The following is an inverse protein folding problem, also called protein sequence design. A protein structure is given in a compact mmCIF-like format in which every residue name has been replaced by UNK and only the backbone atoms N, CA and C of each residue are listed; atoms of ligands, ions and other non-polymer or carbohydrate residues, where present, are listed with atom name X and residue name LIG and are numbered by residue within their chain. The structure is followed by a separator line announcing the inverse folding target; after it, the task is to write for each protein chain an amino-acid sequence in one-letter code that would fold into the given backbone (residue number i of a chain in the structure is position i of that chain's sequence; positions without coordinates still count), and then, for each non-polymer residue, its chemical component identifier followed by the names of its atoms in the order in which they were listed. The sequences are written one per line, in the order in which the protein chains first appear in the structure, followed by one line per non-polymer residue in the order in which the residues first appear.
data_IF_919332626820
#
_entry.id   IF_919332626820
#
_cell.length_a   1.000
_cell.length_b   1.000
_cell.length_c   1.000
_cell.angle_alpha   90.00
_cell.angle_beta   90.00
_cell.angle_gamma   90.00
#
_symmetry.space_group_name_H-M   'P 1'
#
loop_
_entity.id
_entity.type
_entity.pdbx_description
1 polymer ?
#
# COMPACT_ATOMS: atom_id res chain seq x y z
N UNK A 1 20.09 -25.74 1.55
CA UNK A 1 19.21 -27.14 2.12
C UNK A 1 18.20 -26.64 2.78
N UNK A 2 16.96 -26.92 1.68
CA UNK A 2 15.48 -26.28 2.57
C UNK A 2 15.41 -27.30 3.43
N UNK A 3 15.09 -26.91 5.14
CA UNK A 3 14.66 -27.57 5.99
C UNK A 3 13.08 -27.79 5.86
N UNK A 4 13.04 -28.46 5.54
CA UNK A 4 11.15 -29.38 5.99
C UNK A 4 10.97 -29.51 6.95
N UNK A 5 9.80 -28.17 7.79
CA UNK A 5 9.60 -28.64 9.20
C UNK A 5 8.61 -29.22 9.39
N UNK A 6 8.07 -29.76 10.56
CA UNK A 6 6.96 -30.79 10.75
C UNK A 6 5.77 -30.09 11.30
N UNK A 7 4.63 -30.48 11.37
CA UNK A 7 3.21 -29.56 11.62
C UNK A 7 3.31 -29.52 13.09
N UNK A 8 4.53 -29.95 14.02
CA UNK A 8 4.41 -29.55 15.28
C UNK A 8 5.04 -28.98 15.26
N UNK A 9 6.65 -28.16 14.80
CA UNK A 9 7.18 -27.42 14.57
C UNK A 9 6.58 -25.98 13.95
N UNK A 10 6.02 -26.23 12.82
CA UNK A 10 5.33 -25.15 12.51
C UNK A 10 3.86 -24.50 13.32
N UNK A 11 3.34 -25.55 14.69
CA UNK A 11 2.27 -25.15 15.53
C UNK A 11 2.92 -24.39 16.49
N UNK A 12 4.36 -25.12 16.71
CA UNK A 12 5.35 -23.73 17.44
C UNK A 12 5.63 -22.34 17.44
N UNK A 13 6.07 -22.87 15.94
CA UNK A 13 6.32 -21.11 15.28
C UNK A 13 5.21 -20.37 15.18
N UNK A 14 3.81 -21.11 14.70
CA UNK A 14 3.03 -20.23 15.05
C UNK A 14 2.47 -19.85 16.94
N UNK A 15 3.07 -20.51 17.88
CA UNK A 15 2.76 -20.26 19.04
C UNK A 15 3.30 -19.19 19.59
N UNK A 16 5.00 -19.40 19.57
CA UNK A 16 6.08 -18.52 19.86
C UNK A 16 5.53 -16.97 18.62
N UNK A 17 5.50 -17.35 17.55
CA UNK A 17 4.80 -15.88 17.09
C UNK A 17 3.75 -15.34 17.83
N UNK A 18 2.59 -16.37 18.23
CA UNK A 18 1.81 -15.99 18.87
C UNK A 18 1.72 -15.01 20.32
N UNK A 19 2.89 -15.56 20.81
CA UNK A 19 3.17 -14.88 22.08
C UNK A 19 4.25 -13.57 21.71
N UNK A 20 4.95 -13.88 20.77
CA UNK A 20 6.07 -11.98 20.28
C UNK A 20 4.81 -11.08 20.18
N UNK A 21 3.36 -12.02 19.10
CA UNK A 21 2.19 -10.94 18.64
C UNK A 21 2.04 -10.30 19.92
N UNK A 22 1.60 -10.64 20.73
CA UNK A 22 0.75 -10.33 22.02
C UNK A 22 1.45 -9.16 23.01
N UNK A 23 3.09 -9.26 22.78
CA UNK A 23 4.14 -8.13 23.56
C UNK A 23 4.44 -7.63 22.58
N UNK A 24 4.90 -7.93 21.44
CA UNK A 24 5.50 -7.24 20.19
C UNK A 24 7.10 -6.87 20.21
N UNK A 25 7.70 -7.99 20.64
CA UNK A 25 9.11 -7.88 21.28
C UNK A 25 9.78 -8.16 19.37
N UNK A 26 10.09 -7.63 18.72
CA UNK A 26 10.96 -7.66 17.83
C UNK A 26 11.80 -6.47 17.37
N UNK A 27 12.37 -7.05 16.18
CA UNK A 27 13.45 -5.70 15.55
C UNK A 27 12.44 -4.59 14.70
N UNK A 28 13.07 -3.64 14.95
CA UNK A 28 12.53 -2.50 14.49
C UNK A 28 12.86 -2.33 12.99
N UNK A 29 12.06 -2.55 11.90
CA UNK A 29 12.30 -2.72 10.54
C UNK A 29 12.04 -0.81 9.95
N UNK A 30 11.00 -0.30 10.55
CA UNK A 30 10.57 1.21 9.87
C UNK A 30 10.09 1.84 10.88
N UNK A 31 9.99 3.35 11.21
CA UNK A 31 9.28 3.97 12.02
C UNK A 31 9.36 5.09 11.28
N UNK A 32 8.39 5.88 10.89
CA UNK A 32 8.03 7.04 10.39
C UNK A 32 6.44 7.68 11.00
N UNK A 33 6.55 8.50 11.42
CA UNK A 33 5.81 9.57 12.31
C UNK A 33 4.87 8.50 13.61
N UNK A 34 3.68 7.68 13.30
CA UNK A 34 2.98 7.06 13.84
C UNK A 34 3.07 5.63 13.49
N UNK A 35 3.85 5.09 12.12
CA UNK A 35 3.92 4.15 11.82
C UNK A 35 5.18 3.61 12.20
N UNK A 36 4.54 2.08 12.55
CA UNK A 36 6.10 1.12 13.14
C UNK A 36 5.80 -0.18 12.07
N UNK A 37 7.33 -0.56 11.32
CA UNK A 37 7.11 -1.81 11.34
C UNK A 37 8.09 -3.00 12.21
N UNK A 38 7.55 -3.81 12.33
CA UNK A 38 8.24 -4.96 13.98
C UNK A 38 8.48 -5.86 12.93
N UNK A 39 9.52 -6.77 13.19
CA UNK A 39 9.73 -7.89 12.59
C UNK A 39 9.53 -8.82 13.74
N UNK A 40 8.60 -9.49 13.79
CA UNK A 40 8.23 -10.40 15.02
C UNK A 40 8.71 -11.71 14.64
N UNK A 41 9.10 -12.29 13.90
CA UNK A 41 9.45 -13.72 13.49
C UNK A 41 10.27 -13.54 11.97
N UNK A 42 11.18 -14.83 11.68
CA UNK A 42 11.88 -15.21 10.32
C UNK A 42 11.08 -14.61 9.21
N UNK A 43 9.47 -14.87 9.42
CA UNK A 43 8.60 -14.62 7.88
C UNK A 43 7.70 -13.93 8.23
N UNK A 44 7.96 -12.93 9.31
CA UNK A 44 6.57 -11.86 9.90
C UNK A 44 6.85 -10.92 10.33
N UNK A 45 5.76 -9.86 9.82
CA UNK A 45 5.96 -8.56 10.62
C UNK A 45 4.83 -8.30 11.20
N UNK A 46 4.58 -6.99 11.96
CA UNK A 46 3.17 -6.38 12.35
C UNK A 46 3.56 -4.69 12.07
N UNK A 47 2.93 -4.43 11.12
CA UNK A 47 2.89 -2.58 11.01
C UNK A 47 1.60 -2.31 11.53
N UNK A 48 2.25 -1.17 12.72
CA UNK A 48 1.78 -0.40 13.69
C UNK A 48 1.24 0.67 13.48
N UNK A 49 -0.16 1.11 13.58
CA UNK A 49 -0.18 2.70 13.97
C UNK A 49 -1.22 2.96 14.88
N UNK A 50 -1.33 3.77 15.82
CA UNK A 50 -2.77 4.70 16.15
C UNK A 50 -3.70 4.05 15.56
N UNK A 51 -4.35 4.52 14.36
CA UNK A 51 -5.14 4.70 13.55
C UNK A 51 -4.77 4.13 11.95
N UNK A 52 -4.43 2.60 11.15
CA UNK A 52 -4.02 2.55 10.03
C UNK A 52 -5.61 2.33 9.26
N UNK A 53 -5.26 2.49 8.07
CA UNK A 53 -6.49 3.37 7.17
C UNK A 53 -7.25 1.32 7.32
N UNK A 54 -8.63 1.26 7.40
CA UNK A 54 -9.27 -0.23 7.88
C UNK A 54 -9.23 -0.61 6.26
N UNK A 55 -9.13 -0.04 5.34
CA UNK A 55 -9.50 -0.90 3.87
C UNK A 55 -8.23 -1.29 3.44
N UNK A 56 -6.86 -0.70 4.96
CA UNK A 56 -5.17 -1.55 3.62
C UNK A 56 -5.48 -3.02 3.68
N UNK A 57 -6.09 -4.05 4.67
CA UNK A 57 -5.90 -5.14 4.55
C UNK A 57 -6.89 -5.77 3.58
N UNK A 58 -8.20 -5.76 3.64
CA UNK A 58 -8.91 -6.02 2.21
C UNK A 58 -8.45 -5.22 0.94
N UNK A 59 -7.30 -4.30 0.75
CA UNK A 59 -7.15 -3.81 -0.95
C UNK A 59 -5.38 -5.06 -0.42
N UNK A 60 -4.54 -5.74 0.55
CA UNK A 60 -3.96 -6.27 0.14
C UNK A 60 -4.02 -7.60 0.07
N UNK A 61 -5.35 -8.20 0.17
CA UNK A 61 -5.94 -9.42 -0.25
C UNK A 61 -6.41 -9.15 -1.45
N UNK A 62 -7.02 -8.09 -2.07
CA UNK A 62 -8.02 -7.60 -3.26
C UNK A 62 -6.53 -7.93 -4.22
N UNK A 63 -5.19 -7.23 -4.38
CA UNK A 63 -4.29 -7.11 -5.27
C UNK A 63 -3.86 -8.67 -5.17
N UNK A 64 -3.49 -9.17 -4.21
CA UNK A 64 -2.84 -10.53 -4.20
C UNK A 64 -4.00 -11.93 -4.78
N UNK A 65 -5.20 -11.34 -4.99
CA UNK A 65 -6.24 -12.23 -5.59
C UNK A 65 -6.32 -11.97 -7.12
N UNK A 66 -6.10 -10.79 -7.79
CA UNK A 66 -6.22 -10.07 -8.79
C UNK A 66 -5.18 -9.66 -9.89
N UNK A 67 -4.04 -10.04 -9.32
CA UNK A 67 -2.45 -9.90 -9.99
C UNK A 67 -1.43 -10.55 -9.43
N UNK A 68 -0.65 -10.78 -10.01
CA UNK A 68 1.29 -11.14 -9.73
C UNK A 68 2.11 -10.70 -9.11
N UNK A 69 0.78 -9.00 -8.21
CA UNK A 69 2.06 -8.08 -7.79
C UNK A 69 2.62 -8.49 -6.82
N UNK A 70 3.78 -8.72 -6.27
CA UNK A 70 4.33 -9.38 -4.82
C UNK A 70 3.75 -8.43 -4.01
N UNK A 71 2.94 -9.12 -2.81
CA UNK A 71 2.32 -8.24 -1.93
C UNK A 71 2.39 -8.86 -0.32
N UNK A 72 2.52 -8.47 0.80
CA UNK A 72 2.52 -9.28 1.64
C UNK A 72 1.09 -10.01 2.21
N UNK A 73 1.16 -10.50 2.37
CA UNK A 73 -0.30 -11.87 2.49
C UNK A 73 -0.63 -11.28 4.05
N UNK A 74 -1.61 -10.98 4.47
CA UNK A 74 -2.41 -10.47 5.81
C UNK A 74 -2.64 -11.55 6.81
N UNK A 75 -1.99 -12.08 7.47
CA UNK A 75 -2.69 -13.24 8.81
C UNK A 75 -3.57 -12.85 9.62
N UNK A 76 -3.82 -11.28 10.01
CA UNK A 76 -3.97 -11.23 11.22
C UNK A 76 -4.50 -9.54 11.13
N UNK A 77 -5.62 -8.61 11.77
CA UNK A 77 -5.58 -7.81 11.89
C UNK A 77 -6.12 -7.51 13.54
N UNK A 78 -5.32 -6.79 13.66
CA UNK A 78 -5.73 -6.07 15.51
C UNK A 78 -6.48 -4.96 15.59
N UNK A 79 -7.40 -4.83 16.47
CA UNK A 79 -8.58 -3.70 16.99
C UNK A 79 -8.52 -3.16 18.13
N UNK A 80 -8.56 -1.85 18.38
CA UNK A 80 -8.57 -1.56 19.67
C UNK A 80 -9.64 0.01 19.45
N UNK A 81 -10.82 -0.31 20.09
CA UNK A 81 -11.52 0.88 19.73
C UNK A 81 -12.38 1.01 18.51
N UNK A 82 -12.23 -0.38 17.83
CA UNK A 82 -12.82 -0.11 16.71
C UNK A 82 -11.80 0.75 15.57
N UNK A 83 -10.61 0.42 15.74
CA UNK A 83 -9.38 1.13 15.04
C UNK A 83 -8.31 -0.14 14.57
N UNK A 84 -7.99 -0.12 13.53
CA UNK A 84 -6.95 -1.00 13.08
C UNK A 84 -5.75 -0.09 13.66
N UNK A 85 -5.11 -0.87 14.92
CA UNK A 85 -3.57 -0.55 15.02
C UNK A 85 -2.52 -1.64 14.98
N UNK A 86 -3.09 -2.70 14.49
CA UNK A 86 -1.60 -3.62 13.65
C UNK A 86 -2.25 -4.32 12.50
N UNK A 87 -1.39 -4.82 11.36
CA UNK A 87 -1.53 -5.52 10.92
C UNK A 87 -0.65 -6.55 10.95
N UNK A 88 -1.21 -7.70 11.26
CA UNK A 88 0.24 -9.19 11.17
C UNK A 88 0.44 -9.92 9.24
N UNK A 89 1.52 -9.83 8.99
CA UNK A 89 1.60 -9.82 7.48
C UNK A 89 3.28 -10.87 6.97
N UNK A 90 2.89 -10.81 5.79
CA UNK A 90 4.16 -11.89 5.71
C UNK A 90 5.39 -10.52 5.15
N UNK A 91 6.89 -10.96 6.16
CA UNK A 91 7.95 -10.37 6.28
C UNK A 91 8.39 -10.58 4.48
N UNK A 92 8.50 -9.59 3.92
CA UNK A 92 9.21 -9.44 2.71
C UNK A 92 10.29 -9.63 2.27
N UNK A 93 10.68 -10.25 2.02
CA UNK A 93 12.89 -9.94 1.37
C UNK A 93 13.10 -8.71 0.70
N UNK A 94 14.68 -8.65 1.10
CA UNK A 94 14.70 -7.56 0.03
C UNK A 94 15.47 -6.27 0.07
N UNK A 95 15.85 -5.81 -0.83
CA UNK A 95 16.47 -3.82 -0.31
C UNK A 95 15.30 -3.50 -0.76
N UNK A 96 15.39 -2.04 -0.58
CA UNK A 96 14.30 -0.69 -0.82
C UNK A 96 15.36 -0.11 -2.53
N UNK A 97 14.30 0.16 -3.01
CA UNK A 97 14.99 0.10 -4.65
C UNK A 97 15.59 1.80 -4.16
N UNK A 98 15.23 2.25 -4.00
CA UNK A 98 15.88 3.88 -3.47
C UNK A 98 17.33 3.39 -2.81
N UNK A 99 17.68 3.10 -1.83
CA UNK A 99 18.70 2.37 -1.43
C UNK A 99 20.15 2.11 -2.09
N UNK A 100 19.17 1.52 -3.49
CA UNK A 100 20.31 0.71 -4.13
C UNK A 100 20.19 1.31 -5.74
N UNK A 101 19.39 2.36 -6.16
CA UNK A 101 19.17 2.76 -7.46
C UNK A 101 20.44 3.39 -8.12
N UNK A 102 21.30 4.18 -7.28
CA UNK A 102 23.02 4.70 -7.75
C UNK A 102 23.78 4.24 -8.33
N UNK A 103 23.53 2.66 -7.56
CA UNK A 103 24.63 1.33 -7.70
C UNK A 103 24.35 0.42 -8.87
N UNK A 104 22.87 0.53 -9.21
CA UNK A 104 22.43 0.03 -10.45
C UNK A 104 22.94 0.25 -11.94
N UNK A 105 23.39 -0.44 -12.67
CA UNK A 105 23.92 -0.46 -14.27
C UNK A 105 22.39 -0.37 -14.71
N UNK A 106 22.51 0.15 -16.32
CA UNK A 106 21.40 0.56 -17.01
C UNK A 106 20.74 -0.37 -17.33
N UNK A 107 21.18 -1.87 -17.59
CA UNK A 107 20.17 -2.53 -18.06
C UNK A 107 19.56 -3.84 -16.89
N UNK A 108 20.20 -3.57 -15.49
CA UNK A 108 19.54 -3.39 -13.87
C UNK A 108 18.40 -2.79 -13.70
N UNK A 109 18.32 -1.34 -14.12
CA UNK A 109 17.68 -0.64 -14.30
C UNK A 109 16.18 -1.09 -15.11
N UNK A 110 17.34 -0.96 -16.64
CA UNK A 110 15.58 -1.42 -17.58
C UNK A 110 15.35 -2.74 -17.07
N UNK A 111 15.78 -4.06 -16.42
CA UNK A 111 15.14 -5.23 -16.35
C UNK A 111 13.88 -4.66 -15.10
N UNK A 112 14.10 -3.84 -13.95
CA UNK A 112 13.52 -3.74 -12.58
C UNK A 112 12.20 -2.76 -13.68
N UNK A 113 12.32 -1.97 -14.27
CA UNK A 113 11.20 -0.83 -14.76
C UNK A 113 10.49 -1.83 -15.72
N UNK A 114 10.94 -2.55 -16.34
CA UNK A 114 9.99 -3.58 -17.43
C UNK A 114 9.08 -3.96 -16.08
N UNK A 115 9.74 -5.06 -15.30
CA UNK A 115 8.68 -5.30 -14.31
C UNK A 115 7.96 -4.34 -13.75
N UNK A 116 7.97 -3.32 -13.27
CA UNK A 116 7.06 -2.17 -12.66
C UNK A 116 5.87 -1.97 -13.47
N UNK A 117 6.69 -2.10 -14.66
CA UNK A 117 5.90 -1.33 -16.05
C UNK A 117 4.01 -2.53 -16.25
N UNK A 118 5.05 -3.85 -15.87
CA UNK A 118 3.86 -4.65 -16.15
C UNK A 118 3.01 -5.16 -14.79
N UNK A 119 3.15 -4.59 -13.61
CA UNK A 119 2.75 -4.24 -12.65
C UNK A 119 1.77 -3.42 -13.06
N UNK A 120 1.96 -2.28 -12.78
CA UNK A 120 1.06 -0.91 -13.14
C UNK A 120 0.05 -1.04 -14.52
N UNK A 121 0.68 -2.02 -15.44
CA UNK A 121 -0.37 -2.14 -16.59
C UNK A 121 -1.70 -3.47 -15.90
N UNK A 122 -0.87 -4.34 -14.87
CA UNK A 122 -1.99 -5.35 -14.07
C UNK A 122 -3.14 -4.19 -13.46
N UNK A 123 -2.74 -3.56 -12.70
CA UNK A 123 -3.42 -2.30 -11.87
C UNK A 123 -4.01 -1.75 -12.78
N UNK A 124 -3.82 -1.27 -13.37
CA UNK A 124 -4.71 -0.21 -14.42
C UNK A 124 -5.96 -1.36 -15.33
N UNK A 125 -5.23 -2.50 -15.45
CA UNK A 125 -6.83 -2.97 -16.11
C UNK A 125 -7.86 -3.50 -15.10
N UNK A 126 -7.62 -3.29 -13.43
CA UNK A 126 -8.62 -3.27 -12.49
C UNK A 126 -9.55 -1.81 -12.49
N UNK A 127 -10.58 -2.22 -13.57
CA UNK A 127 -11.39 -0.79 -13.40
C UNK A 127 -12.43 -0.48 -12.28
N UNK A 128 -13.10 -0.05 -12.30
CA UNK A 128 -13.82 0.99 -11.31
C UNK A 128 -15.26 1.33 -11.52
N UNK A 129 -16.08 1.50 -10.71
CA UNK A 129 -17.45 2.44 -11.41
C UNK A 129 -17.69 3.40 -10.24
N UNK A 130 -16.72 3.67 -9.37
CA UNK A 130 -16.33 4.11 -8.37
C UNK A 130 -15.66 5.05 -7.98
N UNK A 131 -15.00 5.97 -7.08
CA UNK A 131 -13.63 6.28 -6.34
C UNK A 131 -13.82 6.48 -5.19
N UNK A 132 -12.56 5.76 -4.83
CA UNK A 132 -12.16 5.12 -3.03
C UNK A 132 -11.83 4.43 -2.96
N UNK A 133 -11.45 3.45 -1.91
CA UNK A 133 -10.68 2.44 -1.26
C UNK A 133 -11.68 1.28 -1.44
N UNK A 134 -10.81 -0.01 -1.44
CA UNK A 134 -11.49 -1.57 -1.69
C UNK A 134 -12.67 -1.22 -0.40
N UNK A 135 -13.62 -2.06 -0.89
CA UNK A 135 -15.02 -2.26 -0.07
C UNK A 135 -15.71 -0.97 0.06
N UNK A 136 -16.10 -0.15 -0.79
CA UNK A 136 -15.82 1.49 -0.61
C UNK A 136 -15.92 2.26 -0.03
N UNK A 137 -14.64 2.00 0.99
CA UNK A 137 -13.54 3.12 1.66
C UNK A 137 -13.58 4.27 0.99
N UNK A 138 -13.20 4.68 1.84
CA UNK A 138 -12.56 6.54 1.41
C UNK A 138 -11.45 6.55 0.82
N UNK A 139 -11.46 7.70 -0.09
CA UNK A 139 -10.27 7.99 -0.79
C UNK A 139 -9.71 9.23 0.67
N UNK A 140 -8.12 9.01 0.57
CA UNK A 140 -7.12 9.42 1.46
C UNK A 140 -6.11 10.65 0.36
N UNK A 141 -6.44 11.79 0.26
CA UNK A 141 -5.54 12.74 -0.33
C UNK A 141 -5.35 13.95 0.47
N UNK A 142 -3.60 14.21 0.33
CA UNK A 142 -3.78 15.97 0.92
C UNK A 142 -1.96 15.81 0.85
N UNK A 143 -1.16 16.71 1.20
CA UNK A 143 0.14 17.69 1.20
C UNK A 143 0.37 17.46 2.56
N UNK A 144 -0.71 17.88 3.73
CA UNK A 144 -0.20 18.46 4.98
C UNK A 144 -0.36 17.77 6.21
N UNK A 145 -1.36 15.97 5.68
CA UNK A 145 -2.13 14.89 6.08
C UNK A 145 -3.24 14.21 5.36
N UNK A 146 -3.90 13.26 5.46
CA UNK A 146 -4.63 12.56 4.87
C UNK A 146 -5.82 13.69 5.17
N UNK A 147 -6.77 13.95 4.37
CA UNK A 147 -8.45 14.56 3.95
C UNK A 147 -8.65 13.56 3.19
N UNK A 148 -9.88 12.89 4.09
CA UNK A 148 -10.48 11.55 3.61
C UNK A 148 -12.15 12.37 3.12
N UNK A 149 -12.20 11.45 2.40
CA UNK A 149 -13.90 11.82 1.42
C UNK A 149 -14.21 10.42 0.53
N UNK A 150 -15.17 10.98 0.37
CA UNK A 150 -16.09 9.28 -0.71
C UNK A 150 -16.55 8.57 0.44
N UNK A 151 -16.80 7.42 -0.23
CA UNK A 151 -16.62 7.13 -1.96
C UNK A 151 -17.54 7.73 -2.71
N UNK A 152 -16.91 8.76 -3.72
CA UNK A 152 -17.66 8.99 -4.83
C UNK A 152 -18.53 7.98 -5.97
N UNK A 153 -19.28 8.58 -6.41
CA UNK A 153 -19.91 7.44 -7.32
C UNK A 153 -19.80 8.05 -8.83
N UNK A 154 -19.53 9.33 -8.67
CA UNK A 154 -18.82 9.77 -9.93
C UNK A 154 -17.44 10.69 -9.84
N UNK A 155 -16.92 10.97 -10.95
CA UNK A 155 -15.73 11.40 -11.22
C UNK A 155 -16.47 13.30 -10.60
N UNK A 156 -17.63 13.48 -11.01
CA UNK A 156 -17.76 14.96 -11.14
C UNK A 156 -18.28 15.56 -9.38
N UNK A 157 -18.71 14.33 -8.51
CA UNK A 157 -18.51 14.53 -7.03
C UNK A 157 -17.10 14.41 -6.68
N UNK A 158 -15.97 13.61 -6.92
CA UNK A 158 -14.77 13.62 -6.99
C UNK A 158 -13.62 14.95 -6.89
N UNK A 159 -14.28 15.37 -8.10
CA UNK A 159 -14.02 16.91 -8.55
C UNK A 159 -14.30 17.80 -7.52
N UNK A 160 -15.62 18.03 -7.36
CA UNK A 160 -15.94 19.19 -6.61
C UNK A 160 -15.49 18.91 -5.30
N UNK A 161 -14.99 17.99 -4.48
CA UNK A 161 -14.48 17.31 -3.34
C UNK A 161 -13.25 17.91 -3.30
N UNK A 162 -11.95 17.89 -4.32
CA UNK A 162 -11.01 18.48 -4.59
C UNK A 162 -11.50 19.75 -4.44
N UNK A 163 -12.09 20.82 -5.30
CA UNK A 163 -12.39 22.23 -5.32
C UNK A 163 -12.50 22.45 -3.55
N UNK A 164 -13.80 21.81 -3.23
CA UNK A 164 -14.11 22.18 -1.44
C UNK A 164 -13.98 22.04 -0.34
N UNK A 165 -12.91 20.98 -0.38
CA UNK A 165 -12.87 20.01 0.94
C UNK A 165 -11.17 20.24 1.01
N UNK A 166 -10.71 19.73 -0.47
CA UNK A 166 -8.80 19.40 -0.35
C UNK A 166 -8.43 21.05 -0.53
N UNK A 167 -9.04 22.03 -0.89
CA UNK A 167 -8.65 23.23 -1.18
C UNK A 167 -9.14 24.15 -0.81
N UNK A 168 -10.25 24.41 0.25
CA UNK A 168 -10.84 25.65 0.50
C UNK A 168 -10.09 27.06 0.40
N UNK A 169 -9.17 26.94 0.54
CA UNK A 169 -8.54 28.66 0.69
C UNK A 169 -7.70 28.69 -0.27
N UNK A 170 -8.58 27.94 -1.73
CA UNK A 170 -8.23 28.24 -3.19
C UNK A 170 -8.69 29.74 -3.54
N UNK A 171 -7.54 30.70 -4.33
CA UNK A 171 -8.50 31.88 -4.19
C UNK A 171 -9.18 32.21 -5.64
N UNK A 172 -10.32 32.90 -5.75
CA UNK A 172 -11.40 33.18 -6.69
C UNK A 172 -10.75 32.72 -8.30
N UNK A 173 -9.61 33.29 -8.73
CA UNK A 173 -8.83 33.01 -10.01
C UNK A 173 -8.53 31.75 -10.09
N UNK A 174 -7.97 31.01 -8.88
CA UNK A 174 -7.45 29.37 -8.50
C UNK A 174 -8.17 28.68 -8.59
N UNK A 175 -8.94 28.76 -8.20
CA UNK A 175 -10.73 28.29 -8.07
C UNK A 175 -10.74 27.43 -9.73
N UNK A 176 -10.91 28.97 -10.47
CA UNK A 176 -12.09 28.98 -11.63
C UNK A 176 -11.15 28.41 -12.40
N UNK A 177 -10.09 28.41 -12.58
CA UNK A 177 -8.60 27.69 -13.47
C UNK A 177 -8.97 26.25 -13.44
N UNK A 178 -8.61 25.58 -11.68
CA UNK A 178 -8.96 24.49 -11.59
C UNK A 178 -10.28 23.69 -11.45
N UNK A 179 -11.56 24.12 -11.38
CA UNK A 179 -13.03 23.85 -12.15
C UNK A 179 -13.02 23.65 -13.30
N UNK A 180 -11.98 24.43 -14.63
CA UNK A 180 -11.86 23.63 -15.75
C UNK A 180 -11.26 22.67 -16.04
N UNK A 181 -9.70 22.95 -14.89
CA UNK A 181 -8.49 21.63 -15.95
C UNK A 181 -9.28 20.30 -14.74
N UNK A 182 -9.85 20.61 -14.38
CA UNK A 182 -10.73 19.26 -13.63
C UNK A 182 -11.89 18.48 -14.18
N UNK A 183 -11.38 18.00 -15.84
CA UNK A 183 -12.19 17.40 -16.60
C UNK A 183 -12.75 16.14 -16.30
N UNK A 184 -13.41 15.81 -16.34
CA UNK A 184 -14.44 14.08 -16.37
C UNK A 184 -14.31 13.46 -17.53
N UNK A 185 -14.52 12.24 -17.54
CA UNK A 185 -14.95 11.15 -18.09
C UNK A 185 -13.51 9.96 -18.42
N UNK A 186 -12.78 10.21 -17.69
CA UNK A 186 -12.04 9.48 -17.59
C UNK A 186 -12.32 8.23 -17.19
N UNK A 187 -11.20 7.41 -17.50
CA UNK A 187 -11.58 5.67 -16.83
C UNK A 187 -10.88 5.76 -15.61
N UNK A 188 -12.12 4.73 -14.86
CA UNK A 188 -11.64 4.84 -13.70
C UNK A 188 -11.22 3.69 -13.13
N UNK A 189 -9.74 3.68 -12.76
CA UNK A 189 -8.59 2.68 -12.62
C UNK A 189 -8.08 1.99 -11.13
N UNK A 190 -7.57 1.21 -10.49
CA UNK A 190 -6.80 1.21 -9.43
C UNK A 190 -5.66 1.57 -9.46
N UNK A 191 -5.11 2.46 -8.57
CA UNK A 191 -4.03 3.10 -8.51
C UNK A 191 -3.48 2.86 -7.37
N UNK A 192 -1.99 2.72 -6.97
CA UNK A 192 -1.59 2.66 -5.93
C UNK A 192 -1.35 4.16 -4.98
N UNK A 193 -1.51 4.88 -5.70
CA UNK A 193 -1.47 6.23 -4.94
C UNK A 193 -0.02 6.73 -4.02
N UNK A 194 0.52 5.76 -3.97
CA UNK A 194 1.85 6.31 -3.34
C UNK A 194 2.83 5.27 -3.90
N UNK A 195 2.95 5.22 -4.97
CA UNK A 195 3.87 4.51 -5.99
C UNK A 195 5.42 5.35 -6.39
N UNK A 196 6.46 4.86 -5.02
CA UNK A 196 7.37 5.36 -4.89
C UNK A 196 8.85 4.34 -4.88
N UNK A 197 10.35 4.37 -5.22
CA UNK A 197 11.56 3.81 -5.18
C UNK A 197 11.53 2.69 -3.49
N UNK A 198 10.80 4.08 -2.84
CA UNK A 198 10.85 3.40 -1.21
C UNK A 198 10.15 2.18 -0.82
N UNK A 199 9.10 2.17 -1.45
CA UNK A 199 8.14 1.23 -1.95
C UNK A 199 8.29 -0.14 -1.90
N UNK A 200 8.99 -0.09 -2.99
CA UNK A 200 9.38 -1.15 -3.98
C UNK A 200 10.98 -2.29 -3.10
N UNK A 201 10.39 -2.87 -2.76
CA UNK A 201 11.92 -4.34 -2.73
C UNK A 201 12.11 -5.17 -3.70
N UNK A 202 13.62 -5.14 -3.76
CA UNK A 202 14.56 -5.72 -4.56
C UNK A 202 15.28 -7.12 -4.65
N UNK A 203 15.50 -7.99 -5.17
CA UNK A 203 16.54 -8.88 -4.62
C UNK A 203 17.58 -8.44 -5.39
N UNK A 204 19.22 -8.06 -4.17
CA UNK A 204 20.19 -7.44 -5.32
C UNK A 204 20.88 -8.72 -6.00
N UNK A 205 20.57 -9.71 -6.22
CA UNK A 205 21.36 -10.90 -7.06
C UNK A 205 20.93 -10.84 -8.13
N UNK A 206 19.32 -10.87 -8.54
CA UNK A 206 18.55 -11.13 -9.48
C UNK A 206 18.22 -10.44 -10.22
N UNK A 207 18.07 -8.91 -9.36
CA UNK A 207 17.05 -7.58 -9.80
C UNK A 207 15.53 -8.06 -9.91
N UNK A 208 14.76 -8.67 -9.09
CA UNK A 208 13.38 -9.23 -9.42
C UNK A 208 13.03 -8.28 -8.48
N UNK A 209 11.97 -7.80 -8.27
CA UNK A 209 11.29 -7.16 -7.54
C UNK A 209 10.36 -7.93 -7.04
N UNK A 210 10.32 -7.81 -5.32
CA UNK A 210 10.07 -9.01 -4.48
C UNK A 210 9.06 -8.40 -3.37
N UNK A 211 8.67 -7.23 -3.55
CA UNK A 211 7.39 -6.82 -2.93
C UNK A 211 6.93 -4.97 -3.83
N UNK A 212 5.95 -4.68 -3.69
CA UNK A 212 5.01 -3.51 -3.70
C UNK A 212 4.31 -3.22 -2.16
N UNK A 213 4.83 -2.11 -1.44
CA UNK A 213 4.87 -2.07 -0.20
C UNK A 213 3.46 -1.25 -0.09
N UNK A 214 3.04 -0.73 0.96
CA UNK A 214 2.35 0.99 1.67
C UNK A 214 1.16 0.96 0.42
N UNK A 215 0.29 0.24 0.69
CA UNK A 215 -1.34 -0.23 0.12
C UNK A 215 -1.98 0.93 1.08
N UNK A 216 -1.99 1.41 1.59
CA UNK A 216 -3.17 2.38 2.60
C UNK A 216 -3.71 3.89 1.73
N UNK A 217 -2.84 4.08 0.57
CA UNK A 217 -3.77 4.87 -0.16
C UNK A 217 -4.46 4.75 -1.49
N UNK A 218 -4.13 3.04 -1.41
CA UNK A 218 -4.44 2.73 -2.96
C UNK A 218 -5.87 2.69 -3.23
N UNK A 219 -6.75 2.84 -4.19
CA UNK A 219 -8.01 2.28 -4.96
C UNK A 219 -8.20 2.69 -6.37
N UNK A 220 -9.70 2.76 -6.70
CA UNK A 220 -9.86 3.44 -7.96
C UNK A 220 -10.35 4.86 -7.83
N UNK A 221 -9.73 5.61 -8.90
CA UNK A 221 -9.31 7.03 -8.90
C UNK A 221 -9.20 7.44 -10.88
N UNK A 222 -9.30 8.19 -11.27
CA UNK A 222 -9.89 8.54 -12.41
C UNK A 222 -8.09 8.62 -12.86
N UNK A 223 -7.89 7.96 -14.44
CA UNK A 223 -6.19 7.94 -15.33
C UNK A 223 -5.86 9.03 -15.42
#
# INVERSE_FOLDING_TARGET
MHRILNQDQIRAEKAEARSKVRDDEGEVLYTFHRHKVVRISENLVVKKADDIPAHEAPTLRFIAENTTIPVPKVHDVRLEDDKVVGIVMDYMPGTQLDGIWDTLGPDQKQSIAEQLRGYISQLRNLKGNYIGAVDRGTVAMGNWGPIYGGPFDSEQEFNRWIINDLSPTLQAPLRYYAEHALTDGHEIVFTHSDFSSRNILVDENSYQVTAILDWELAGWYPE
#
